data_IF_989581205609
#
_entry.id   IF_989581205609
#
_cell.length_a   1.000
_cell.length_b   1.000
_cell.length_c   1.000
_cell.angle_alpha   90.00
_cell.angle_beta   90.00
_cell.angle_gamma   90.00
#
_symmetry.space_group_name_H-M   'P 1'
#
loop_
_entity.id
_entity.type
_entity.pdbx_description
1 polymer ?
#
# COMPACT_ATOMS: atom_id res chain seq x y z
N UNK A 1 -28.65 -12.98 4.16
CA UNK A 1 -27.83 -13.02 3.39
C UNK A 1 -26.33 -12.78 4.39
N UNK A 2 -25.19 -12.82 4.28
CA UNK A 2 -24.33 -12.09 4.59
C UNK A 2 -23.76 -10.84 4.02
N UNK A 3 -23.25 -10.03 4.53
CA UNK A 3 -22.77 -8.78 4.15
C UNK A 3 -22.07 -9.06 2.82
N UNK A 4 -21.18 -9.76 3.02
CA UNK A 4 -20.46 -10.32 1.68
C UNK A 4 -21.45 -10.79 0.71
N UNK A 5 -22.67 -11.50 0.91
CA UNK A 5 -23.06 -12.76 0.41
C UNK A 5 -23.76 -10.77 -0.44
N UNK A 6 -24.52 -10.01 0.27
CA UNK A 6 -25.10 -8.97 -0.45
C UNK A 6 -24.16 -8.41 -1.08
N UNK A 7 -23.29 -7.79 -1.43
CA UNK A 7 -22.33 -6.96 -2.37
C UNK A 7 -21.60 -7.93 -2.99
N UNK A 8 -21.65 -8.88 -3.04
CA UNK A 8 -21.28 -9.94 -4.24
C UNK A 8 -22.91 -9.75 -5.60
N UNK A 9 -23.90 -9.75 -4.43
CA UNK A 9 -25.08 -9.47 -5.52
C UNK A 9 -25.40 -7.80 -6.15
N UNK A 10 -24.71 -6.83 -5.37
CA UNK A 10 -24.86 -5.74 -5.53
C UNK A 10 -24.25 -5.59 -7.31
N UNK A 11 -22.68 -6.18 -7.07
CA UNK A 11 -22.10 -6.12 -8.29
C UNK A 11 -22.70 -6.92 -9.34
N UNK A 12 -22.80 -8.05 -8.96
CA UNK A 12 -23.57 -9.11 -10.11
C UNK A 12 -25.08 -8.60 -10.83
N UNK A 13 -25.41 -7.47 -10.05
CA UNK A 13 -26.47 -6.74 -10.74
C UNK A 13 -26.22 -5.69 -11.47
N UNK A 14 -25.16 -4.89 -11.40
CA UNK A 14 -24.34 -3.98 -12.09
C UNK A 14 -23.95 -4.39 -13.30
N UNK A 15 -23.67 -5.78 -13.44
CA UNK A 15 -22.85 -6.72 -14.53
C UNK A 15 -24.07 -6.96 -15.32
N UNK A 16 -25.42 -7.16 -15.15
CA UNK A 16 -26.73 -8.00 -15.84
C UNK A 16 -26.47 -7.18 -17.56
N UNK A 17 -26.22 -5.76 -17.38
CA UNK A 17 -26.37 -4.86 -18.72
C UNK A 17 -25.14 -5.23 -19.29
N UNK A 18 -24.00 -5.89 -18.74
CA UNK A 18 -22.56 -5.91 -19.95
C UNK A 18 -21.62 -4.28 -19.72
N UNK A 19 -21.53 -3.77 -19.20
CA UNK A 19 -21.01 -2.52 -18.71
C UNK A 19 -19.99 -2.00 -18.85
N UNK A 20 -19.31 -1.28 -19.81
CA UNK A 20 -17.60 -1.10 -20.32
C UNK A 20 -17.07 -0.37 -18.91
N UNK A 21 -17.66 0.52 -18.39
CA UNK A 21 -17.71 0.67 -16.91
C UNK A 21 -18.27 0.39 -15.72
N UNK A 22 -17.56 0.39 -14.37
CA UNK A 22 -18.36 -0.46 -13.39
C UNK A 22 -17.81 0.49 -12.19
N UNK A 23 -18.72 1.44 -11.31
CA UNK A 23 -18.13 2.36 -10.81
C UNK A 23 -19.16 1.60 -9.21
N UNK A 24 -17.95 1.66 -8.23
CA UNK A 24 -17.92 0.55 -6.90
C UNK A 24 -17.56 1.96 -5.79
N UNK A 25 -18.85 2.18 -5.22
CA UNK A 25 -18.27 3.18 -4.01
C UNK A 25 -18.24 2.47 -2.67
N UNK A 26 -16.84 2.12 -1.94
CA UNK A 26 -16.09 1.15 -0.89
C UNK A 26 -16.75 -0.10 -0.91
N UNK A 27 -16.52 -0.78 -1.97
CA UNK A 27 -17.56 -2.52 -2.43
C UNK A 27 -16.79 -3.15 -1.47
N UNK A 28 -15.93 -2.69 -0.43
CA UNK A 28 -14.91 -4.29 0.53
C UNK A 28 -15.31 -4.01 2.04
N UNK A 29 -16.03 -2.82 2.32
CA UNK A 29 -16.25 -1.87 3.44
C UNK A 29 -16.28 -3.10 4.15
N UNK A 30 -16.34 -3.10 5.65
CA UNK A 30 -17.31 -4.37 6.63
C UNK A 30 -17.60 -5.54 6.38
N UNK A 31 -16.54 -6.04 5.08
CA UNK A 31 -16.19 -7.46 5.07
C UNK A 31 -14.98 -8.07 5.83
N UNK A 32 -15.26 -9.02 6.10
CA UNK A 32 -14.16 -10.31 6.61
C UNK A 32 -13.09 -10.52 5.84
N UNK A 33 -11.40 -10.56 6.22
CA UNK A 33 -10.62 -10.82 5.29
C UNK A 33 -10.81 -11.49 4.54
N UNK A 34 -10.90 -12.72 4.71
CA UNK A 34 -11.23 -13.60 3.35
C UNK A 34 -12.34 -13.43 2.52
N UNK A 35 -13.12 -12.64 2.27
CA UNK A 35 -14.38 -12.09 1.70
C UNK A 35 -13.85 -11.06 0.63
N UNK A 36 -13.27 -10.13 1.46
CA UNK A 36 -12.47 -9.00 1.05
C UNK A 36 -11.57 -9.46 -0.31
N UNK A 37 -10.79 -10.19 0.16
CA UNK A 37 -9.93 -10.70 -0.79
C UNK A 37 -10.81 -11.50 -2.28
N UNK A 38 -11.44 -11.71 -1.92
CA UNK A 38 -12.13 -13.02 -2.93
C UNK A 38 -13.04 -11.78 -3.48
N UNK A 39 -13.64 -11.13 -3.02
CA UNK A 39 -14.42 -9.87 -4.40
C UNK A 39 -13.49 -9.00 -4.81
N UNK A 40 -12.28 -9.11 -3.88
CA UNK A 40 -11.20 -8.25 -4.93
C UNK A 40 -10.64 -9.08 -6.25
N UNK A 41 -10.49 -10.20 -5.79
CA UNK A 41 -9.82 -10.73 -7.31
C UNK A 41 -10.88 -11.42 -8.20
N UNK A 42 -12.17 -10.97 -8.11
CA UNK A 42 -13.26 -11.01 -9.18
C UNK A 42 -13.26 -10.18 -9.38
N UNK A 43 -13.27 -8.08 -8.89
CA UNK A 43 -13.01 -7.61 -9.61
C UNK A 43 -12.30 -7.18 -10.65
N UNK A 44 -10.61 -7.81 -9.94
CA UNK A 44 -9.92 -8.14 -11.10
C UNK A 44 -9.87 -8.61 -12.13
N UNK A 45 -10.78 -9.87 -11.98
CA UNK A 45 -10.63 -10.65 -13.28
C UNK A 45 -11.76 -9.88 -13.91
N UNK A 46 -12.30 -9.27 -13.98
CA UNK A 46 -13.44 -8.47 -14.94
C UNK A 46 -12.45 -7.29 -15.52
N UNK A 47 -11.81 -6.80 -14.68
CA UNK A 47 -10.61 -6.24 -15.37
C UNK A 47 -9.66 -6.42 -16.14
N UNK A 48 -9.47 -7.67 -16.00
CA UNK A 48 -8.47 -7.90 -16.96
C UNK A 48 -9.09 -9.51 -18.31
N UNK A 49 -10.17 -9.94 -17.86
CA UNK A 49 -10.54 -10.44 -18.84
C UNK A 49 -11.81 -9.95 -19.58
N UNK A 50 -12.44 -8.82 -19.03
CA UNK A 50 -13.64 -8.36 -19.88
C UNK A 50 -12.93 -7.13 -20.55
N UNK A 51 -11.80 -6.60 -20.38
CA UNK A 51 -11.31 -4.94 -20.71
C UNK A 51 -12.18 -3.97 -20.23
N UNK A 52 -12.88 -4.44 -19.24
CA UNK A 52 -13.61 -3.47 -18.52
C UNK A 52 -13.15 -2.52 -17.79
N UNK A 53 -13.45 -1.30 -17.65
CA UNK A 53 -12.86 -0.28 -17.26
C UNK A 53 -13.62 -0.14 -15.45
N UNK A 54 -12.82 -0.21 -14.29
CA UNK A 54 -13.54 -0.29 -13.02
C UNK A 54 -13.22 0.68 -12.33
N UNK A 55 -13.48 1.13 -11.99
CA UNK A 55 -13.30 2.95 -11.18
C UNK A 55 -13.82 2.57 -9.82
N UNK A 56 -13.22 2.36 -8.54
CA UNK A 56 -13.86 2.23 -7.10
C UNK A 56 -13.20 2.90 -6.49
N UNK A 57 -13.84 3.66 -5.26
CA UNK A 57 -13.31 4.35 -4.22
C UNK A 57 -12.78 3.16 -3.11
N UNK A 58 -12.27 3.38 -2.08
CA UNK A 58 -11.46 2.67 -1.16
C UNK A 58 -10.72 3.29 -0.02
N UNK A 59 -10.61 2.97 0.97
CA UNK A 59 -9.63 3.66 2.16
C UNK A 59 -8.61 2.14 2.62
N UNK A 60 -8.49 1.14 1.83
CA UNK A 60 -7.75 -0.01 2.01
C UNK A 60 -6.51 0.05 1.14
N UNK A 61 -5.35 0.68 1.69
CA UNK A 61 -4.19 0.67 0.67
C UNK A 61 -3.47 -0.74 0.14
N UNK A 62 -4.06 -1.28 0.26
CA UNK A 62 -3.87 -2.61 -0.18
C UNK A 62 -4.57 -2.47 -1.73
N UNK A 63 -5.43 -2.53 -1.53
CA UNK A 63 -6.17 -2.35 -2.79
C UNK A 63 -5.70 -1.25 -3.62
N UNK A 64 -5.59 -0.11 -3.17
CA UNK A 64 -4.86 0.97 -4.11
C UNK A 64 -3.71 0.76 -4.73
N UNK A 65 -2.88 -0.31 -4.28
CA UNK A 65 -1.62 -0.77 -4.62
C UNK A 65 -1.77 -1.47 -5.88
N UNK A 66 -2.70 -2.52 -6.01
CA UNK A 66 -3.23 -3.24 -7.45
C UNK A 66 -4.00 -2.33 -8.36
N UNK A 67 -4.17 -1.16 -8.17
CA UNK A 67 -5.09 -0.41 -9.36
C UNK A 67 -3.80 -0.14 -9.91
N UNK A 68 -4.26 0.04 -11.27
CA UNK A 68 -3.45 0.63 -12.22
C UNK A 68 -3.39 1.87 -12.44
N UNK A 69 -4.37 2.93 -11.61
CA UNK A 69 -3.70 4.11 -11.50
C UNK A 69 -4.94 4.83 -10.15
N UNK A 70 -4.33 5.62 -9.35
CA UNK A 70 -4.94 6.09 -8.50
C UNK A 70 -4.45 7.31 -8.14
N UNK A 71 -6.02 7.96 -7.60
CA UNK A 71 -6.27 9.40 -7.69
C UNK A 71 -6.77 9.20 -5.62
N UNK A 72 -5.41 10.33 -5.29
CA UNK A 72 -5.69 10.16 -3.74
C UNK A 72 -6.14 11.78 -3.55
N UNK A 73 -7.70 11.70 -2.79
CA UNK A 73 -8.33 12.68 -2.49
C UNK A 73 -8.37 13.60 -0.74
N UNK A 74 -7.70 14.54 -0.54
CA UNK A 74 -7.59 15.19 0.50
C UNK A 74 -8.47 16.91 0.49
N UNK A 75 -9.34 16.39 1.87
CA UNK A 75 -10.47 18.09 2.13
C UNK A 75 -10.97 17.83 0.63
N UNK A 76 -11.63 17.29 -0.35
CA UNK A 76 -12.09 17.29 -1.50
C UNK A 76 -11.15 18.02 -2.66
N UNK A 77 -9.87 17.89 -2.27
CA UNK A 77 -9.07 18.00 -3.56
C UNK A 77 -8.17 16.95 -3.94
N UNK A 78 -7.73 16.59 -4.66
CA UNK A 78 -6.80 15.91 -5.40
C UNK A 78 -5.18 16.36 -4.75
N UNK A 79 -4.56 15.14 -3.89
CA UNK A 79 -3.52 16.20 -3.64
C UNK A 79 -2.52 14.79 -3.83
N UNK A 80 -2.12 13.93 -4.82
CA UNK A 80 -1.84 13.02 -5.69
C UNK A 80 -2.17 11.92 -6.88
N UNK A 81 -1.78 11.34 -7.88
CA UNK A 81 -2.30 11.05 -8.68
C UNK A 81 -1.18 10.53 -9.38
N UNK A 82 -1.42 8.61 -9.96
CA UNK A 82 -0.53 8.28 -10.76
C UNK A 82 -0.57 6.30 -10.19
N UNK A 83 0.32 6.09 -11.58
CA UNK A 83 0.27 4.69 -10.81
C UNK A 83 0.83 4.13 -9.14
N UNK A 84 0.66 3.25 -8.71
CA UNK A 84 1.07 3.54 -7.64
C UNK A 84 2.51 3.15 -7.40
N UNK A 85 3.38 2.94 -8.37
CA UNK A 85 4.92 2.79 -8.56
C UNK A 85 5.13 3.82 -8.42
N UNK A 86 4.44 4.94 -9.25
CA UNK A 86 4.97 6.43 -9.59
C UNK A 86 4.65 7.08 -8.36
N UNK A 87 3.83 6.66 -7.74
CA UNK A 87 3.22 7.48 -6.53
C UNK A 87 4.59 7.07 -4.83
N UNK A 88 5.04 5.96 -4.78
CA UNK A 88 5.89 5.13 -4.21
C UNK A 88 7.17 5.65 -4.45
N UNK A 89 7.56 5.93 -5.72
CA UNK A 89 8.57 6.36 -5.78
C UNK A 89 9.09 7.69 -5.65
N UNK A 90 7.81 8.73 -6.03
CA UNK A 90 7.42 10.24 -5.62
C UNK A 90 7.68 10.81 -3.85
N UNK A 91 6.69 9.92 -3.09
CA UNK A 91 6.75 10.20 -1.74
C UNK A 91 7.18 9.08 -0.96
N UNK A 92 7.63 8.08 -1.54
CA UNK A 92 8.05 7.32 -0.21
C UNK A 92 9.76 7.10 -0.10
N UNK A 93 10.46 6.47 0.42
CA UNK A 93 11.96 6.15 0.18
C UNK A 93 11.80 4.87 0.12
N UNK A 94 12.17 4.18 -0.07
CA UNK A 94 12.96 2.71 0.42
C UNK A 94 13.17 2.11 1.66
N UNK A 95 13.03 0.79 2.22
CA UNK A 95 13.27 0.97 3.67
C UNK A 95 14.04 -0.39 4.16
N UNK A 96 15.09 -0.53 4.54
CA UNK A 96 15.73 -1.18 5.11
C UNK A 96 15.39 -2.12 6.82
N UNK A 97 14.74 -3.11 6.72
CA UNK A 97 14.43 -3.64 8.28
C UNK A 97 15.18 -4.49 8.77
N UNK A 98 15.76 -4.51 9.55
CA UNK A 98 16.50 -4.99 10.42
C UNK A 98 16.04 -6.10 11.70
N UNK A 99 16.31 -7.37 11.76
CA UNK A 99 16.11 -8.51 12.14
C UNK A 99 17.03 -8.00 14.09
N UNK A 100 18.04 -8.05 13.56
CA UNK A 100 18.89 -8.01 14.45
C UNK A 100 18.97 -7.02 15.51
N UNK A 101 18.99 -7.19 16.74
CA UNK A 101 18.69 -5.96 18.36
C UNK A 101 19.91 -5.12 18.00
N UNK A 102 20.95 -5.50 17.90
CA UNK A 102 22.17 -4.44 18.26
C UNK A 102 22.53 -3.24 17.93
N UNK A 103 21.42 -2.43 18.44
CA UNK A 103 20.99 -0.76 18.34
C UNK A 103 22.55 -0.11 18.16
N UNK A 104 23.35 -0.64 18.81
CA UNK A 104 24.75 0.07 18.50
C UNK A 104 25.42 0.27 17.45
N UNK A 105 25.27 -1.00 16.96
CA UNK A 105 25.74 -0.45 15.36
C UNK A 105 24.75 -0.05 14.40
N UNK A 106 23.73 -0.05 14.63
CA UNK A 106 22.61 0.72 13.73
C UNK A 106 22.78 2.18 14.30
N UNK A 107 23.16 2.33 15.55
CA UNK A 107 23.70 4.33 15.97
C UNK A 107 25.04 4.38 15.11
N UNK A 108 25.98 3.59 14.46
CA UNK A 108 27.25 4.15 14.39
C UNK A 108 27.15 4.15 12.73
N UNK A 109 25.82 3.86 11.94
CA UNK A 109 25.60 4.40 11.09
C UNK A 109 25.71 5.48 10.23
N UNK A 110 25.00 6.48 11.24
CA UNK A 110 24.72 8.34 11.08
C UNK A 110 23.63 8.30 10.75
N UNK A 111 22.56 7.32 10.50
CA UNK A 111 21.37 7.46 9.91
C UNK A 111 19.99 7.52 10.31
N UNK A 112 19.30 8.26 9.83
CA UNK A 112 17.52 8.13 10.96
C UNK A 112 16.75 6.80 11.20
N UNK A 113 16.92 6.06 12.36
CA UNK A 113 16.35 4.52 11.82
C UNK A 113 14.93 4.95 12.98
N UNK A 114 14.15 4.40 12.97
CA UNK A 114 13.15 3.94 14.10
C UNK A 114 13.18 2.75 14.53
N UNK A 115 12.92 1.96 15.78
CA UNK A 115 12.68 1.01 16.24
C UNK A 115 11.28 0.56 16.29
N UNK A 116 10.54 -0.70 15.54
CA UNK A 116 9.43 -1.33 15.06
C UNK A 116 9.44 -2.30 16.27
N UNK A 117 8.99 -2.34 17.45
CA UNK A 117 8.89 -3.91 18.02
C UNK A 117 10.31 -4.00 18.48
N UNK A 118 10.42 -5.28 17.91
CA UNK A 118 11.31 -6.04 18.01
C UNK A 118 12.86 -6.17 16.82
N UNK A 119 12.31 -4.97 15.31
CA UNK A 119 13.04 -4.81 14.42
C UNK A 119 13.24 -2.94 14.18
N UNK A 120 14.31 -2.95 13.44
CA UNK A 120 14.85 -1.61 13.08
C UNK A 120 14.43 -1.09 11.81
N UNK A 121 13.60 -0.40 11.92
CA UNK A 121 13.31 0.38 9.77
C UNK A 121 14.38 1.46 10.06
N UNK A 122 15.01 1.45 9.07
CA UNK A 122 15.83 2.64 8.64
C UNK A 122 15.22 2.56 6.97
N UNK A 123 14.49 4.29 6.96
CA UNK A 123 14.55 4.80 5.39
C UNK A 123 15.57 5.29 4.63
N UNK A 124 15.81 5.08 3.40
CA UNK A 124 16.93 5.02 2.59
C UNK A 124 16.03 6.02 1.35
N UNK A 125 16.96 6.63 0.65
CA UNK A 125 16.53 7.29 -0.95
C UNK A 125 15.43 6.31 -1.71
N UNK A 126 16.60 5.35 -1.76
CA UNK A 126 16.08 4.26 -2.79
C UNK A 126 16.98 2.79 -2.91
N UNK A 127 16.80 2.22 -3.53
CA UNK A 127 17.56 0.67 -3.68
C UNK A 127 18.96 0.73 -3.48
N UNK A 128 19.55 1.66 -4.53
CA UNK A 128 20.77 1.98 -4.65
C UNK A 128 21.67 2.31 -3.64
N UNK A 129 21.25 3.52 -2.95
CA UNK A 129 21.36 3.74 -1.55
C UNK A 129 21.02 2.79 -0.41
N UNK A 130 20.12 1.46 -0.38
CA UNK A 130 20.35 0.91 0.64
C UNK A 130 21.62 -0.13 0.40
N UNK A 131 21.99 -0.43 -0.72
CA UNK A 131 22.85 -1.25 -1.11
C UNK A 131 24.30 -0.59 -1.13
N UNK A 132 23.99 0.76 -1.01
CA UNK A 132 25.63 1.13 -0.59
C UNK A 132 25.81 0.97 0.99
N UNK A 133 24.58 1.62 1.74
CA UNK A 133 24.54 1.29 3.09
C UNK A 133 25.55 -0.13 3.65
N UNK A 134 24.57 -1.47 2.73
CA UNK A 134 24.72 -2.69 3.37
C UNK A 134 26.30 -2.93 3.00
N UNK A 135 27.07 -2.47 1.62
CA UNK A 135 28.07 -2.56 1.59
C UNK A 135 28.91 -2.13 1.78
N UNK A 136 28.75 -0.88 2.75
CA UNK A 136 29.85 -0.02 3.58
C UNK A 136 29.81 -0.72 5.00
N UNK A 137 28.63 -1.22 5.92
CA UNK A 137 28.77 -1.56 7.24
C UNK A 137 27.60 -3.07 7.01
N UNK A 138 28.92 -4.44 6.56
CA UNK A 138 27.75 -5.55 5.84
C UNK A 138 28.01 -5.85 7.60
N UNK A 139 28.82 -5.95 8.62
CA UNK A 139 28.17 -6.22 10.56
C UNK A 139 26.93 -5.94 10.80
N UNK A 140 26.66 -4.83 10.44
CA UNK A 140 24.74 -4.00 10.55
C UNK A 140 23.90 -5.00 10.14
N UNK A 141 24.29 -5.33 8.85
CA UNK A 141 23.31 -6.09 7.93
C UNK A 141 23.20 -7.41 8.12
N UNK A 142 22.97 -8.52 8.72
CA UNK A 142 23.79 -9.64 8.55
C UNK A 142 21.90 -10.13 8.56
N UNK A 143 20.92 -10.17 8.97
CA UNK A 143 19.65 -10.07 8.90
C UNK A 143 18.46 -9.27 8.66
N UNK A 144 18.72 -9.13 7.28
CA UNK A 144 17.60 -7.52 6.74
C UNK A 144 16.97 -7.92 5.85
N UNK A 145 15.99 -7.24 5.50
CA UNK A 145 14.98 -7.22 4.09
C UNK A 145 14.94 -5.54 3.81
N UNK A 146 14.95 -5.66 2.28
CA UNK A 146 14.77 -4.29 1.82
C UNK A 146 13.07 -4.37 0.89
N UNK A 147 12.57 -3.65 1.16
CA UNK A 147 11.05 -2.99 1.17
C UNK A 147 10.77 -1.56 0.04
N UNK A 148 10.28 -1.76 -0.54
CA UNK A 148 9.97 -0.49 -0.85
C UNK A 148 8.88 0.17 0.09
N UNK A 149 8.24 1.38 -0.02
CA UNK A 149 7.22 2.36 0.08
C UNK A 149 6.17 1.46 0.17
N UNK A 150 5.06 1.35 0.91
CA UNK A 150 3.78 1.07 0.98
C UNK A 150 2.83 2.16 0.78
N UNK A 151 1.73 2.14 -0.02
CA UNK A 151 0.60 3.07 -0.52
C UNK A 151 0.13 3.69 0.40
N UNK A 152 0.36 2.88 2.26
CA UNK A 152 0.12 3.68 3.50
C UNK A 152 0.71 5.10 3.45
N UNK A 153 2.19 4.68 3.17
CA UNK A 153 3.29 5.59 3.60
C UNK A 153 3.40 6.73 2.31
N UNK A 154 2.84 6.73 0.94
CA UNK A 154 2.46 7.68 0.35
C UNK A 154 1.04 8.61 1.07
N UNK A 155 0.17 7.68 1.34
CA UNK A 155 -0.83 8.52 1.89
C UNK A 155 -0.65 9.50 2.68
N UNK A 156 -0.05 9.21 4.15
CA UNK A 156 0.63 9.60 4.89
C UNK A 156 1.25 10.91 4.47
N UNK A 157 2.09 10.81 3.85
CA UNK A 157 3.22 11.53 3.63
C UNK A 157 2.43 12.82 2.11
N UNK A 158 1.44 12.40 1.74
CA UNK A 158 0.51 13.55 0.75
C UNK A 158 -0.41 14.16 1.33
N UNK A 159 -0.86 13.57 2.37
CA UNK A 159 -2.00 14.46 3.18
C UNK A 159 -1.91 14.83 4.54
N UNK A 160 -0.34 14.45 5.02
CA UNK A 160 -0.15 15.23 6.22
C UNK A 160 -0.47 14.59 7.76
N UNK A 161 -1.02 13.39 7.34
CA UNK A 161 -1.52 12.85 8.33
C UNK A 161 -0.40 11.87 8.94
N UNK A 162 -0.07 12.34 10.10
CA UNK A 162 0.84 11.53 11.16
C UNK A 162 0.45 10.60 11.62
N UNK A 163 0.37 8.92 11.20
CA UNK A 163 -0.44 8.23 11.63
C UNK A 163 -0.68 8.15 13.17
N UNK A 164 -2.24 8.76 13.29
CA UNK A 164 -2.39 8.93 14.60
C UNK A 164 -2.52 7.29 15.63
N UNK A 165 -1.75 7.39 16.13
CA UNK A 165 -2.10 6.14 17.54
C UNK A 165 -3.62 6.12 17.48
N UNK A 166 -4.03 4.87 17.49
CA UNK A 166 -5.46 4.82 17.56
C UNK A 166 -5.61 4.25 19.15
N UNK A 167 -6.32 5.17 19.89
CA UNK A 167 -6.61 4.96 21.10
C UNK A 167 -8.16 4.04 21.69
#
# INVERSE_FOLDING_TARGET
>A
LSGGQKRKIDVARALIHDPEILILDEPTTGLDPQTRKTLWEFISSLRKNENMTVFLTTHYMEEAADADRVIILNAGKIVAEGTPLELKNKYTGDFITVYQNDECLIKNLGVPYEKVGDHIRIEVKDTAAARDLIIKYPEAFTDFEITKGKMDDVFLAVTGIKGGEDK
#
